data_IF_743953656915
#
_entry.id   IF_743953656915
#
_cell.length_a   1.000
_cell.length_b   1.000
_cell.length_c   1.000
_cell.angle_alpha   90.00
_cell.angle_beta   90.00
_cell.angle_gamma   90.00
#
_symmetry.space_group_name_H-M   'P 1'
#
loop_
_entity.id
_entity.type
_entity.pdbx_description
1 polymer ?
#
# COMPACT_ATOMS: atom_id res chain seq x y z
N UNK A 1 14.75 -16.02 11.35
CA UNK A 1 13.84 -16.18 10.10
C UNK A 1 13.63 -15.18 9.31
N UNK A 2 14.06 -14.99 8.31
CA UNK A 2 13.09 -13.78 7.72
C UNK A 2 11.83 -14.41 7.13
N UNK A 3 10.69 -14.05 7.44
CA UNK A 3 9.51 -14.68 6.39
C UNK A 3 9.17 -13.21 5.71
N UNK A 4 9.23 -13.65 4.51
CA UNK A 4 8.69 -12.81 3.56
C UNK A 4 6.84 -12.44 3.24
N UNK A 5 6.47 -11.48 3.49
CA UNK A 5 5.29 -11.90 3.18
C UNK A 5 4.47 -11.30 1.94
N UNK A 6 3.88 -11.55 0.95
CA UNK A 6 3.62 -10.00 -0.01
C UNK A 6 1.96 -10.36 -0.28
N UNK A 7 1.05 -9.67 0.54
CA UNK A 7 0.15 -9.33 0.19
C UNK A 7 -0.46 -8.74 -0.92
N UNK A 8 -1.34 -9.11 -1.29
CA UNK A 8 -1.88 -8.28 -2.85
C UNK A 8 -2.94 -7.44 -2.12
N UNK A 9 -2.73 -6.10 -3.10
CA UNK A 9 -4.00 -5.41 -2.71
C UNK A 9 -5.14 -5.96 -3.71
N UNK A 10 -5.92 -5.89 -2.44
CA UNK A 10 -7.76 -6.27 -2.92
C UNK A 10 -7.68 -5.78 -4.12
N UNK A 11 -8.25 -6.72 -5.35
CA UNK A 11 -8.99 -6.47 -6.83
C UNK A 11 -8.31 -5.32 -7.45
N UNK A 12 -6.21 -6.07 -7.37
CA UNK A 12 -5.66 -5.43 -7.80
C UNK A 12 -5.48 -5.63 -9.48
N UNK A 13 -6.52 -5.76 -9.98
CA UNK A 13 -6.74 -6.25 -11.74
C UNK A 13 -6.10 -8.00 -11.50
N UNK A 14 -6.26 -8.24 -13.11
CA UNK A 14 -6.35 -9.91 -13.53
C UNK A 14 -5.48 -10.40 -12.92
N UNK A 15 -4.12 -9.83 -12.34
CA UNK A 15 -3.27 -10.68 -11.38
C UNK A 15 -3.23 -10.73 -10.09
N UNK A 16 -3.77 -10.24 -9.59
CA UNK A 16 -4.47 -10.41 -8.19
C UNK A 16 -5.17 -11.13 -7.73
N UNK A 17 -4.99 -11.90 -6.38
CA UNK A 17 -5.98 -13.08 -6.32
C UNK A 17 -6.84 -12.71 -4.97
N UNK A 18 -6.23 -11.48 -4.57
CA UNK A 18 -7.20 -10.82 -2.77
C UNK A 18 -8.43 -10.33 -3.58
N UNK A 19 -9.23 -10.31 -3.11
CA UNK A 19 -10.51 -9.86 -3.03
C UNK A 19 -11.39 -9.27 -1.99
N UNK A 20 -12.17 -8.62 -1.56
CA UNK A 20 -12.82 -7.81 -0.47
C UNK A 20 -13.47 -6.50 -0.72
N UNK A 21 -14.16 -5.55 0.06
CA UNK A 21 -14.54 -4.13 0.10
C UNK A 21 -13.38 -3.14 0.10
N UNK A 22 -14.28 -2.59 -0.50
CA UNK A 22 -13.44 -1.28 -0.77
C UNK A 22 -13.78 0.23 -0.88
N UNK A 23 -13.57 0.84 0.34
CA UNK A 23 -13.58 2.12 1.15
C UNK A 23 -13.08 3.23 -0.20
N UNK A 24 -14.55 3.69 -0.57
CA UNK A 24 -13.68 4.61 -2.10
C UNK A 24 -13.11 5.62 -1.48
N UNK A 25 -13.58 5.95 -0.55
CA UNK A 25 -13.32 7.59 0.23
C UNK A 25 -12.49 7.81 0.79
N UNK A 26 -11.65 6.56 0.96
CA UNK A 26 -10.50 6.39 1.70
C UNK A 26 -9.27 5.42 1.42
N UNK A 27 -9.04 4.98 0.58
CA UNK A 27 -8.21 3.94 -0.41
C UNK A 27 -6.90 3.85 -0.10
N UNK A 28 -6.43 4.74 0.75
CA UNK A 28 -5.51 4.66 1.33
C UNK A 28 -5.33 4.41 2.57
N UNK A 29 -6.42 4.65 3.30
CA UNK A 29 -6.73 4.46 4.40
C UNK A 29 -6.93 3.13 4.57
N UNK A 30 -8.22 2.51 4.33
CA UNK A 30 -8.40 1.07 4.00
C UNK A 30 -7.36 -0.27 3.60
N UNK A 31 -6.04 0.51 2.50
CA UNK A 31 -5.18 -0.17 2.12
C UNK A 31 -3.87 -0.68 3.56
N UNK A 32 -3.42 0.79 4.41
CA UNK A 32 -2.81 0.39 5.38
C UNK A 32 -3.64 -0.45 6.70
N UNK A 33 -4.96 -0.35 6.49
CA UNK A 33 -5.53 -1.05 7.62
C UNK A 33 -5.72 -2.48 7.13
N UNK A 34 -5.74 -3.09 5.71
CA UNK A 34 -5.62 -4.66 5.43
C UNK A 34 -4.07 -4.66 5.66
N UNK A 35 -3.46 -3.86 5.63
CA UNK A 35 -1.81 -4.47 5.57
C UNK A 35 -1.83 -4.72 7.32
N UNK A 36 -1.87 -4.11 8.09
CA UNK A 36 -2.15 -3.90 9.56
C UNK A 36 -2.87 -5.28 9.79
N UNK A 37 -3.72 -5.31 9.60
CA UNK A 37 -4.91 -6.11 9.42
C UNK A 37 -4.50 -7.74 9.34
N UNK A 38 -3.60 -7.13 8.76
CA UNK A 38 -3.04 -8.80 7.83
C UNK A 38 -2.11 -9.29 8.92
N UNK A 39 -0.85 -8.40 9.01
CA UNK A 39 -0.24 -8.65 10.64
C UNK A 39 -1.12 -9.24 11.83
N UNK A 40 -1.75 -8.67 12.24
CA UNK A 40 -2.48 -8.85 13.15
C UNK A 40 -2.96 -10.13 13.58
N UNK A 41 -3.82 -10.52 12.03
CA UNK A 41 -4.41 -12.01 11.70
C UNK A 41 -2.77 -12.99 12.12
N UNK A 42 -1.99 -12.58 11.60
CA UNK A 42 -0.48 -13.44 11.24
C UNK A 42 0.03 -13.62 12.68
N UNK A 43 -0.12 -12.42 13.83
CA UNK A 43 0.06 -12.27 15.01
C UNK A 43 1.93 -11.59 15.09
N UNK A 44 2.22 -10.94 14.00
CA UNK A 44 3.26 -10.28 13.78
C UNK A 44 3.60 -8.94 14.35
N UNK A 45 3.93 -8.75 15.49
CA UNK A 45 4.15 -7.47 16.11
C UNK A 45 5.11 -6.66 15.34
N UNK A 46 5.85 -6.86 15.20
CA UNK A 46 7.11 -6.33 14.35
C UNK A 46 7.37 -6.84 12.80
N UNK A 47 7.78 -5.97 11.72
CA UNK A 47 8.07 -5.81 10.56
C UNK A 47 8.97 -5.06 10.20
N UNK A 48 9.51 -5.50 9.10
CA UNK A 48 10.22 -4.41 7.79
C UNK A 48 9.50 -4.22 6.87
N UNK A 49 9.06 -3.29 6.36
CA UNK A 49 8.41 -3.01 5.12
C UNK A 49 9.46 -2.78 3.90
N UNK A 50 9.12 -3.34 2.78
CA UNK A 50 9.48 -3.08 1.49
C UNK A 50 8.35 -2.48 0.08
N UNK A 51 8.44 -1.80 -0.12
CA UNK A 51 7.57 -0.65 -1.36
C UNK A 51 8.17 -1.02 -2.62
N UNK A 52 7.33 -0.78 -3.80
CA UNK A 52 8.15 -0.67 -4.66
C UNK A 52 7.21 0.37 -5.85
N UNK A 53 7.58 0.92 -6.79
CA UNK A 53 6.26 2.24 -7.42
C UNK A 53 5.39 2.77 -6.20
N UNK A 54 4.10 2.57 -6.60
CA UNK A 54 3.34 3.27 -5.71
C UNK A 54 3.20 2.69 -4.03
N UNK A 55 3.74 1.57 -3.94
CA UNK A 55 3.96 0.98 -2.81
C UNK A 55 5.00 1.90 -1.77
N UNK A 56 6.00 2.24 -2.47
CA UNK A 56 6.96 3.59 -1.97
C UNK A 56 6.29 4.80 -1.03
N UNK A 57 5.21 5.34 -1.52
CA UNK A 57 4.43 6.35 -1.09
C UNK A 57 3.40 6.20 0.35
N UNK A 58 3.18 4.29 -0.16
CA UNK A 58 1.92 4.28 0.67
C UNK A 58 2.39 3.52 2.27
N UNK A 59 4.33 3.24 1.92
CA UNK A 59 4.67 3.11 3.32
C UNK A 59 4.52 4.42 3.86
N UNK A 60 4.80 5.26 3.80
CA UNK A 60 4.44 6.32 4.55
C UNK A 60 3.27 6.37 5.83
N UNK A 61 1.85 5.57 5.36
CA UNK A 61 0.93 5.58 6.29
C UNK A 61 1.06 4.96 7.21
N UNK A 62 2.04 3.52 6.86
CA UNK A 62 2.23 2.16 7.59
C UNK A 62 3.46 2.65 9.22
N UNK A 63 3.96 3.41 8.77
CA UNK A 63 5.27 4.30 9.46
C UNK A 63 4.28 5.29 10.35
N UNK A 64 3.22 6.10 9.98
CA UNK A 64 2.44 7.20 10.60
C UNK A 64 1.81 6.20 11.40
N UNK A 65 0.79 5.15 11.37
CA UNK A 65 -0.21 4.79 11.86
C UNK A 65 0.02 3.54 12.87
N UNK A 66 1.45 2.96 12.69
CA UNK A 66 2.31 1.70 13.19
C UNK A 66 3.64 2.26 13.63
N UNK A 67 4.10 3.10 13.92
CA UNK A 67 5.42 3.58 14.57
C UNK A 67 5.94 2.66 15.41
N UNK A 68 5.83 2.43 16.19
CA UNK A 68 6.43 1.10 17.01
C UNK A 68 6.46 -0.60 16.50
N UNK A 69 6.03 -0.61 15.23
CA UNK A 69 5.89 -2.13 14.17
C UNK A 69 6.41 -1.83 13.47
N UNK A 70 6.86 -0.74 12.94
CA UNK A 70 7.52 -0.86 11.55
C UNK A 70 9.30 -0.69 11.86
N UNK A 71 9.94 -1.79 12.38
CA UNK A 71 11.31 -1.61 12.42
C UNK A 71 12.31 -1.20 11.50
N UNK A 72 12.52 -1.15 10.41
CA UNK A 72 12.85 -0.80 9.04
C UNK A 72 12.17 -0.87 7.59
N UNK A 73 12.51 0.68 6.68
CA UNK A 73 11.15 0.88 5.52
C UNK A 73 12.70 0.94 4.62
N UNK A 74 11.97 0.37 3.15
CA UNK A 74 12.97 0.14 1.55
C UNK A 74 12.17 0.56 1.13
N UNK A 75 12.40 1.67 0.41
CA UNK A 75 11.40 2.77 -0.63
C UNK A 75 11.93 2.42 -2.29
N UNK A 76 11.83 0.92 -3.13
CA UNK A 76 12.71 1.21 -3.91
C UNK A 76 11.67 1.38 -5.59
N UNK A 77 12.28 2.25 -6.11
CA UNK A 77 12.08 3.54 -6.95
C UNK A 77 10.24 3.60 -7.16
N UNK A 78 9.82 4.66 -5.95
CA UNK A 78 8.92 5.19 -5.24
C UNK A 78 8.41 5.99 -6.58
N UNK A 79 7.12 5.65 -6.69
CA UNK A 79 6.16 6.83 -7.31
C UNK A 79 6.40 8.55 -6.50
N UNK A 80 7.06 9.40 -7.21
CA UNK A 80 7.33 10.51 -6.63
C UNK A 80 6.53 11.41 -6.63
N UNK A 81 5.94 12.27 -5.34
CA UNK A 81 4.85 13.63 -6.16
C UNK A 81 5.86 14.76 -6.02
N UNK A 82 5.58 15.62 -6.69
CA UNK A 82 6.36 17.27 -6.87
C UNK A 82 5.10 18.11 -7.07
N UNK A 83 5.80 18.99 -6.52
CA UNK A 83 4.78 20.24 -6.20
C UNK A 83 4.22 21.07 -7.17
N UNK A 84 5.08 20.89 -8.66
CA UNK A 84 4.89 21.71 -9.75
C UNK A 84 4.22 20.35 -10.51
N UNK A 85 3.90 19.23 -10.19
CA UNK A 85 3.44 18.30 -10.93
C UNK A 85 2.27 17.32 -10.02
N UNK A 86 1.72 17.88 -9.50
CA UNK A 86 0.58 17.02 -8.82
C UNK A 86 -0.51 16.40 -9.34
N UNK A 87 -1.27 17.26 -10.23
CA UNK A 87 -2.11 16.70 -10.94
C UNK A 87 -1.49 15.74 -11.56
N UNK A 88 -0.14 15.48 -11.84
CA UNK A 88 -0.21 14.42 -12.89
C UNK A 88 0.05 13.20 -11.75
N UNK A 89 1.08 13.14 -10.23
CA UNK A 89 0.95 11.88 -9.70
C UNK A 89 -0.67 11.77 -9.11
N UNK A 90 -1.57 12.63 -9.25
CA UNK A 90 -3.06 12.50 -8.53
C UNK A 90 -3.74 11.71 -10.17
N UNK A 91 -3.29 11.94 -11.33
CA UNK A 91 -4.31 11.45 -12.08
C UNK A 91 -3.68 10.11 -12.57
N UNK A 92 -1.99 9.81 -12.19
CA UNK A 92 -1.84 8.32 -12.64
C UNK A 92 -1.86 7.44 -11.69
N UNK A 93 -2.11 7.91 -10.20
CA UNK A 93 -2.61 6.96 -8.97
C UNK A 93 -4.02 6.95 -8.92
N UNK A 94 -4.89 7.86 -9.34
CA UNK A 94 -6.13 7.52 -9.38
C UNK A 94 -6.99 6.59 -10.40
N UNK A 95 -6.54 6.53 -11.89
CA UNK A 95 -6.70 6.02 -13.10
C UNK A 95 -6.78 4.37 -13.55
N UNK A 96 -6.63 3.79 -11.51
CA UNK A 96 -5.88 2.18 -11.84
C UNK A 96 -6.84 1.09 -11.56
N UNK A 97 -8.44 2.11 -11.84
CA UNK A 97 -9.91 1.28 -11.49
C UNK A 97 -9.70 1.06 -13.13
N UNK A 98 -11.02 -0.07 -13.58
CA UNK A 98 -11.24 -0.12 -14.61
C UNK A 98 -11.49 1.08 -15.49
N UNK A 99 -10.94 0.86 -16.88
CA UNK A 99 -11.31 1.63 -17.54
C UNK A 99 -12.82 1.59 -18.08
N UNK A 100 -14.21 2.69 -18.25
CA UNK A 100 -15.35 2.31 -18.56
C UNK A 100 -15.05 2.30 -20.77
N UNK A 101 -15.79 1.11 -20.94
CA UNK A 101 -15.61 1.40 -22.22
C UNK A 101 -16.18 2.66 -22.57
#
# INVERSE_FOLDING_TARGET
MISVVYPPTPNAGPFGHSSGPLEIDDLWGAYSDDQLGLMDHLGIQEFMIMGFCIGGPMIHNLIRLAPDRVVAAAKMQPSGFSQTLQTFFTRTNKTMGPTPE
#
